data_IF_324353888989
#
_entry.id   IF_324353888989
#
_cell.length_a   1.000
_cell.length_b   1.000
_cell.length_c   1.000
_cell.angle_alpha   90.00
_cell.angle_beta   90.00
_cell.angle_gamma   90.00
#
_symmetry.space_group_name_H-M   'P 1'
#
loop_
_entity.id
_entity.type
_entity.pdbx_description
1 polymer ?
#
# COMPACT_ATOMS: atom_id res chain seq x y z
N UNK A 1 5.07 -2.18 23.01
CA UNK A 1 6.30 -3.28 21.93
C UNK A 1 5.91 -4.26 21.17
N UNK A 2 5.05 -4.82 21.63
CA UNK A 2 4.47 -6.28 21.14
C UNK A 2 3.67 -5.63 19.45
N UNK A 3 2.29 -5.21 20.07
CA UNK A 3 1.75 -4.44 18.97
C UNK A 3 2.35 -4.05 17.46
N UNK A 4 3.49 -3.25 17.76
CA UNK A 4 3.71 -2.44 16.66
C UNK A 4 5.14 -3.91 16.21
N UNK A 5 5.11 -5.07 16.82
CA UNK A 5 5.87 -5.88 16.21
C UNK A 5 4.75 -6.72 15.11
N UNK A 6 3.97 -7.33 15.94
CA UNK A 6 3.01 -7.61 14.84
C UNK A 6 2.58 -6.86 13.99
N UNK A 7 2.37 -5.85 14.00
CA UNK A 7 1.77 -4.91 12.88
C UNK A 7 2.92 -4.81 11.75
N UNK A 8 4.10 -5.05 11.81
CA UNK A 8 4.96 -4.68 10.85
C UNK A 8 5.68 -6.26 10.34
N UNK A 9 5.57 -7.41 11.25
CA UNK A 9 5.33 -8.78 10.50
C UNK A 9 4.03 -8.99 9.33
N UNK A 10 2.93 -8.24 9.99
CA UNK A 10 1.88 -8.34 8.76
C UNK A 10 2.48 -7.56 7.88
N UNK A 11 2.83 -6.26 7.71
CA UNK A 11 3.12 -5.48 6.52
C UNK A 11 4.52 -6.53 5.57
N UNK A 12 5.33 -6.80 6.36
CA UNK A 12 6.60 -7.57 5.28
C UNK A 12 5.67 -9.05 4.86
N UNK A 13 4.62 -9.48 5.56
CA UNK A 13 4.11 -10.77 5.08
C UNK A 13 3.39 -10.32 3.87
N UNK A 14 2.56 -9.05 3.91
CA UNK A 14 1.49 -8.71 2.33
C UNK A 14 2.71 -8.07 1.52
N UNK A 15 3.72 -7.79 1.93
CA UNK A 15 4.39 -6.88 0.93
C UNK A 15 5.42 -7.90 0.18
N UNK A 16 5.98 -8.86 0.74
CA UNK A 16 6.34 -10.89 -0.02
C UNK A 16 4.94 -11.19 -0.89
N UNK A 17 3.57 -11.55 0.42
CA UNK A 17 2.41 -11.66 -0.92
C UNK A 17 2.57 -10.92 -2.34
N UNK A 18 2.65 -9.33 -2.33
CA UNK A 18 2.40 -8.62 -3.15
C UNK A 18 3.49 -9.14 -4.12
N UNK A 19 5.09 -9.38 -4.03
CA UNK A 19 5.94 -9.71 -5.10
C UNK A 19 5.40 -10.93 -5.49
N UNK A 20 5.17 -11.74 -4.57
CA UNK A 20 4.94 -13.11 -4.83
C UNK A 20 3.50 -12.94 -5.64
N UNK A 21 2.60 -12.79 -5.84
CA UNK A 21 1.55 -12.13 -6.92
C UNK A 21 2.14 -11.48 -8.29
N UNK A 22 3.34 -10.89 -8.01
CA UNK A 22 3.71 -9.99 -9.53
C UNK A 22 4.61 -11.08 -10.21
N UNK A 23 5.31 -11.96 -9.42
CA UNK A 23 5.90 -13.00 -10.19
C UNK A 23 5.06 -14.40 -10.87
N UNK A 24 4.04 -14.45 -9.77
CA UNK A 24 3.35 -15.95 -10.52
C UNK A 24 2.47 -15.80 -11.93
N UNK A 25 2.40 -16.97 -12.81
CA UNK A 25 1.65 -16.73 -13.80
C UNK A 25 0.29 -17.42 -13.80
N UNK A 26 -0.39 -17.32 -12.18
CA UNK A 26 -1.41 -17.76 -12.41
C UNK A 26 -2.80 -17.10 -11.42
N UNK A 27 -2.96 -15.30 -12.71
CA UNK A 27 -3.72 -14.61 -12.82
C UNK A 27 -5.00 -15.04 -13.23
N UNK A 28 -5.00 -15.96 -14.28
CA UNK A 28 -6.02 -16.29 -15.15
C UNK A 28 -5.91 -17.75 -15.47
N UNK A 29 -6.72 -18.38 -15.50
CA UNK A 29 -6.60 -19.70 -16.05
C UNK A 29 -7.47 -20.13 -17.03
N UNK A 30 -7.64 -20.54 -17.78
CA UNK A 30 -8.47 -21.10 -18.76
C UNK A 30 -8.41 -22.36 -20.29
N UNK A 31 -9.15 -23.44 -19.87
CA UNK A 31 -9.19 -24.37 -20.05
C UNK A 31 -10.03 -24.20 -21.35
N UNK A 32 -9.12 -24.75 -22.53
CA UNK A 32 -9.62 -24.96 -23.84
C UNK A 32 -9.92 -26.37 -24.37
N UNK A 33 -10.92 -26.71 -24.28
CA UNK A 33 -11.55 -28.18 -25.04
C UNK A 33 -12.05 -27.92 -26.12
N UNK A 34 -11.08 -28.23 -27.28
CA UNK A 34 -11.60 -28.64 -28.60
C UNK A 34 -12.56 -29.77 -29.02
N UNK A 35 -13.15 -29.76 -29.68
CA UNK A 35 -13.95 -31.31 -30.31
C UNK A 35 -13.31 -32.25 -30.58
N UNK A 36 -11.80 -32.33 -30.22
CA UNK A 36 -11.13 -33.29 -30.48
C UNK A 36 -9.93 -33.74 -28.98
N UNK A 37 -10.44 -34.38 -27.99
CA UNK A 37 -8.95 -34.58 -27.02
C UNK A 37 -7.83 -34.71 -27.17
N UNK A 38 -7.46 -35.00 -28.19
CA UNK A 38 -5.88 -34.01 -28.81
C UNK A 38 -5.15 -32.78 -28.71
N UNK A 39 -6.25 -31.92 -28.70
CA UNK A 39 -6.17 -30.32 -28.53
C UNK A 39 -6.83 -29.64 -27.48
N UNK A 40 -6.44 -30.11 -26.34
CA UNK A 40 -7.20 -29.78 -24.54
C UNK A 40 -5.91 -29.02 -24.22
N UNK A 41 -5.97 -27.84 -24.04
CA UNK A 41 -4.82 -27.28 -22.97
C UNK A 41 -5.46 -26.61 -22.55
N UNK A 42 -4.58 -26.30 -21.05
CA UNK A 42 -4.75 -25.41 -20.18
C UNK A 42 -3.84 -24.57 -20.21
N UNK A 43 -4.46 -23.00 -20.65
CA UNK A 43 -3.89 -21.72 -20.41
C UNK A 43 -3.45 -21.18 -19.11
N UNK A 44 -2.35 -20.57 -18.34
CA UNK A 44 -2.35 -20.07 -17.31
C UNK A 44 -1.38 -18.49 -17.86
N UNK A 45 -2.89 -17.44 -18.11
CA UNK A 45 -1.82 -16.10 -17.93
C UNK A 45 -1.81 -15.52 -16.61
N UNK A 46 -0.16 -15.41 -16.87
CA UNK A 46 0.67 -14.28 -15.37
C UNK A 46 0.36 -12.80 -15.95
N UNK A 47 1.16 -12.18 -15.20
CA UNK A 47 0.90 -10.91 -15.31
C UNK A 47 2.42 -10.63 -16.63
N UNK A 48 3.76 -11.48 -15.82
CA UNK A 48 4.83 -11.37 -17.30
C UNK A 48 4.99 -12.23 -18.38
N UNK A 49 4.35 -13.66 -18.33
CA UNK A 49 4.66 -14.95 -19.16
C UNK A 49 3.24 -15.12 -18.98
N UNK A 50 3.32 -16.28 -20.06
CA UNK A 50 1.88 -16.90 -20.19
C UNK A 50 2.77 -18.67 -20.07
N UNK A 51 1.78 -19.46 -19.70
CA UNK A 51 2.29 -21.06 -19.51
C UNK A 51 1.12 -21.61 -20.59
N UNK A 52 1.10 -22.28 -21.12
CA UNK A 52 -0.02 -23.52 -21.63
C UNK A 52 1.08 -24.81 -21.18
N UNK A 53 -0.46 -25.59 -21.04
CA UNK A 53 0.04 -27.49 -21.07
C UNK A 53 -1.02 -28.05 -21.75
N UNK A 54 -0.25 -28.46 -22.68
CA UNK A 54 -0.61 -29.21 -23.12
C UNK A 54 -1.11 -31.13 -22.29
N UNK A 55 -2.05 -31.42 -23.18
CA UNK A 55 -2.65 -32.78 -22.85
C UNK A 55 -1.79 -33.96 -22.95
N UNK A 56 -0.40 -33.48 -23.62
CA UNK A 56 0.99 -34.52 -23.81
C UNK A 56 1.68 -34.24 -22.59
N UNK A 57 1.26 -33.52 -21.89
CA UNK A 57 1.96 -33.10 -20.33
C UNK A 57 2.95 -32.22 -20.38
N UNK A 58 3.58 -31.77 -21.43
CA UNK A 58 4.45 -30.71 -21.52
C UNK A 58 3.80 -29.40 -21.31
N UNK A 59 4.53 -28.70 -20.79
CA UNK A 59 4.42 -27.27 -20.39
C UNK A 59 5.32 -26.27 -20.98
N UNK A 60 4.58 -25.23 -21.88
CA UNK A 60 5.74 -24.15 -22.64
C UNK A 60 5.05 -22.96 -22.02
N UNK A 61 6.18 -22.33 -21.08
CA UNK A 61 5.95 -20.74 -20.84
C UNK A 61 6.51 -19.67 -21.74
N UNK A 62 6.14 -19.28 -22.01
CA UNK A 62 6.29 -17.84 -23.05
C UNK A 62 6.68 -16.65 -22.21
N UNK A 63 7.35 -15.66 -22.50
CA UNK A 63 7.40 -14.23 -21.67
C UNK A 63 6.50 -13.10 -22.38
N UNK A 64 6.49 -12.14 -22.41
CA UNK A 64 5.43 -11.21 -23.26
C UNK A 64 6.73 -10.45 -23.81
N UNK A 65 7.47 -10.20 -24.79
CA UNK A 65 8.17 -10.01 -25.23
C UNK A 65 8.03 -8.45 -25.95
N UNK A 66 6.48 -7.98 -26.10
CA UNK A 66 6.11 -7.10 -26.71
C UNK A 66 4.89 -6.33 -25.89
N UNK A 67 5.52 -5.29 -25.35
CA UNK A 67 4.34 -4.76 -24.65
C UNK A 67 3.31 -3.84 -25.76
N UNK A 68 3.63 -3.47 -26.59
CA UNK A 68 2.33 -2.29 -27.44
C UNK A 68 1.47 -3.63 -28.07
N UNK A 69 1.39 -4.67 -28.07
CA UNK A 69 0.28 -5.70 -28.27
C UNK A 69 -0.55 -6.08 -27.63
N UNK A 70 -0.67 -5.91 -25.97
CA UNK A 70 -1.10 -6.38 -24.84
C UNK A 70 -2.44 -5.71 -24.70
N UNK A 71 -3.20 -6.40 -23.91
CA UNK A 71 -4.61 -5.88 -23.65
C UNK A 71 -4.05 -4.48 -22.77
N UNK A 72 -4.47 -3.51 -22.93
CA UNK A 72 -4.32 -2.47 -22.07
C UNK A 72 -4.65 -2.46 -20.83
N UNK A 73 -5.89 -3.47 -20.21
CA UNK A 73 -6.23 -3.74 -18.99
C UNK A 73 -4.56 -4.62 -18.29
N UNK A 74 -3.99 -5.26 -19.00
CA UNK A 74 -2.59 -5.90 -18.37
C UNK A 74 -1.75 -4.96 -18.07
N UNK A 75 -1.44 -3.80 -19.30
CA UNK A 75 -0.89 -3.09 -18.59
C UNK A 75 -0.99 -2.06 -17.47
N UNK A 76 -2.12 -1.44 -17.20
CA UNK A 76 -2.51 -1.09 -16.34
C UNK A 76 -2.38 -1.59 -15.16
N UNK A 77 -2.53 -2.96 -14.91
CA UNK A 77 -2.62 -4.39 -13.74
C UNK A 77 -0.83 -3.97 -13.61
N UNK A 78 0.10 -4.15 -14.64
CA UNK A 78 1.30 -4.07 -14.14
C UNK A 78 2.14 -2.63 -13.54
N UNK A 79 1.16 -1.82 -14.17
CA UNK A 79 1.68 -0.50 -13.33
C UNK A 79 1.35 -0.55 -11.96
N UNK A 80 0.17 -0.58 -12.19
CA UNK A 80 -0.42 -0.57 -10.87
C UNK A 80 0.28 -1.57 -9.24
N UNK A 81 0.75 -2.89 -10.11
CA UNK A 81 1.45 -3.81 -8.55
C UNK A 81 3.00 -3.24 -8.68
N UNK A 82 3.56 -2.54 -9.97
CA UNK A 82 4.71 -1.77 -9.68
C UNK A 82 5.14 -0.85 -8.68
N UNK A 83 3.93 -0.01 -8.91
CA UNK A 83 3.81 1.25 -8.18
C UNK A 83 3.55 1.09 -6.66
N UNK A 84 2.38 -0.17 -6.07
CA UNK A 84 2.21 -1.00 -5.10
C UNK A 84 3.50 -1.46 -4.41
N UNK A 85 4.53 -2.28 -5.20
CA UNK A 85 5.09 -2.56 -4.76
C UNK A 85 6.82 -1.66 -4.63
N UNK A 86 7.05 -0.45 -4.93
CA UNK A 86 7.54 0.21 -4.94
C UNK A 86 6.92 1.69 -3.72
N UNK A 87 5.47 2.02 -3.61
CA UNK A 87 5.29 2.91 -2.43
C UNK A 87 5.43 1.84 -1.27
N UNK A 88 5.57 -0.11 -1.25
CA UNK A 88 5.69 -0.20 -0.20
C UNK A 88 7.00 -0.50 0.66
N UNK A 89 7.83 -0.31 -0.87
CA UNK A 89 9.64 -0.57 0.00
C UNK A 89 9.61 0.65 0.79
N UNK A 90 9.33 2.08 -0.13
CA UNK A 90 9.26 3.32 0.71
C UNK A 90 8.37 3.48 2.29
N UNK A 91 7.52 2.59 2.45
CA UNK A 91 7.01 2.10 3.59
C UNK A 91 7.35 1.22 4.90
N UNK A 92 8.37 0.25 4.15
CA UNK A 92 9.43 -0.33 4.96
C UNK A 92 10.48 0.55 5.68
N UNK A 93 10.70 1.72 4.32
CA UNK A 93 12.24 2.43 5.01
C UNK A 93 11.60 2.87 6.29
N UNK A 94 10.36 4.40 5.64
CA UNK A 94 9.84 5.14 6.88
C UNK A 94 9.18 4.44 8.24
N UNK A 95 9.15 3.17 8.27
CA UNK A 95 8.58 2.59 9.57
C UNK A 95 10.11 1.87 10.21
N UNK A 96 11.10 0.90 9.55
CA UNK A 96 12.07 1.38 10.07
C UNK A 96 13.00 2.97 10.74
N UNK A 97 12.68 3.66 10.34
CA UNK A 97 12.95 4.66 11.18
C UNK A 97 12.63 4.92 11.82
N UNK A 98 11.08 5.13 11.90
CA UNK A 98 10.27 5.60 13.17
C UNK A 98 10.35 4.24 14.50
N UNK A 99 10.55 3.61 14.13
CA UNK A 99 10.41 2.42 15.31
C UNK A 99 11.77 2.92 16.38
N UNK A 100 11.07 2.90 17.60
CA UNK A 100 11.60 3.20 18.67
C UNK A 100 12.63 2.50 18.95
N UNK A 101 13.05 0.85 18.20
CA UNK A 101 14.41 0.50 18.53
C UNK A 101 15.31 0.96 17.76
N UNK A 102 15.36 1.79 16.95
CA UNK A 102 16.21 1.79 15.57
C UNK A 102 17.13 3.50 16.48
N UNK A 103 18.50 3.36 16.81
CA UNK A 103 19.16 4.18 17.29
C UNK A 103 20.23 4.73 15.87
N UNK A 104 19.73 5.22 15.06
CA UNK A 104 20.17 5.59 13.88
C UNK A 104 20.31 7.22 14.00
N UNK A 105 19.55 7.95 14.35
CA UNK A 105 19.70 9.37 14.30
C UNK A 105 19.23 9.70 15.62
N UNK A 106 19.92 11.21 16.16
CA UNK A 106 19.70 11.75 17.70
C UNK A 106 18.49 12.66 17.24
N UNK A 107 17.64 12.36 16.46
CA UNK A 107 15.94 13.40 16.08
C UNK A 107 15.51 13.36 17.51
N UNK A 108 14.17 14.54 17.28
CA UNK A 108 13.61 14.39 18.80
C UNK A 108 12.82 13.09 18.19
N UNK A 109 12.06 12.56 19.38
CA UNK A 109 11.41 11.31 19.91
C UNK A 109 9.94 11.49 18.98
N UNK A 110 9.60 12.63 18.78
CA UNK A 110 8.67 13.26 17.89
C UNK A 110 8.83 12.99 16.51
N UNK A 111 9.67 14.00 16.07
CA UNK A 111 9.97 13.32 14.36
C UNK A 111 9.75 12.20 14.24
N UNK A 112 10.49 11.40 15.19
CA UNK A 112 10.78 9.96 14.82
C UNK A 112 9.65 9.19 14.96
N UNK A 113 8.22 9.14 15.95
CA UNK A 113 7.14 9.04 15.20
C UNK A 113 6.19 9.42 14.89
N UNK A 114 6.41 10.75 14.04
CA UNK A 114 5.97 11.52 12.84
C UNK A 114 6.29 10.53 11.41
N UNK A 115 7.52 10.22 11.53
CA UNK A 115 8.09 9.15 10.33
C UNK A 115 7.66 7.79 10.55
N UNK A 116 7.54 7.12 11.39
CA UNK A 116 6.60 5.95 11.36
C UNK A 116 5.40 6.09 11.19
N UNK A 117 4.31 7.14 11.52
CA UNK A 117 3.00 7.13 11.23
C UNK A 117 2.70 7.43 9.80
N UNK A 118 3.73 8.28 9.44
CA UNK A 118 4.27 8.38 7.99
C UNK A 118 3.85 7.01 7.15
N UNK A 119 5.17 6.52 7.25
CA UNK A 119 5.15 4.71 6.56
C UNK A 119 3.89 4.27 6.54
N UNK A 120 3.21 3.90 8.31
CA UNK A 120 1.93 3.47 8.64
C UNK A 120 1.03 3.65 7.59
N UNK A 121 0.60 5.06 7.11
CA UNK A 121 -0.07 5.71 5.96
C UNK A 121 0.51 4.99 4.38
N UNK A 122 0.95 5.14 4.25
CA UNK A 122 2.12 4.80 2.81
C UNK A 122 1.87 3.24 2.67
N UNK A 123 1.49 2.29 3.37
CA UNK A 123 1.38 1.01 3.57
C UNK A 123 0.05 0.91 3.35
N UNK A 124 -1.13 1.79 4.16
CA UNK A 124 -2.15 1.24 3.55
C UNK A 124 -2.59 1.53 2.27
N UNK A 125 -1.74 2.82 1.78
CA UNK A 125 -2.19 3.59 0.19
C UNK A 125 -1.46 2.07 -0.75
N UNK A 126 -0.49 1.34 -0.07
CA UNK A 126 0.44 0.83 -1.16
C UNK A 126 -0.36 -0.90 -0.94
N UNK A 127 -1.41 -1.18 -0.07
CA UNK A 127 -2.11 -2.42 0.17
C UNK A 127 -3.48 -2.05 -0.81
N UNK A 128 -4.12 -0.55 -0.59
CA UNK A 128 -5.34 -0.23 -1.40
C UNK A 128 -4.46 -0.54 -2.98
N UNK A 129 -3.85 0.17 -3.61
CA UNK A 129 -3.15 0.45 -5.10
C UNK A 129 -2.49 -1.49 -5.11
N UNK A 130 -2.62 -2.13 -4.34
CA UNK A 130 -2.70 -3.62 -5.03
C UNK A 130 -4.31 -4.42 -4.89
N UNK A 131 -4.93 -3.71 -4.30
CA UNK A 131 -6.22 -4.29 -4.27
C UNK A 131 -7.22 -4.19 -5.22
N UNK A 132 -6.61 -2.66 -5.84
CA UNK A 132 -7.14 -2.11 -7.01
C UNK A 132 -7.21 -3.02 -8.12
N UNK A 133 -6.05 -3.39 -8.86
CA UNK A 133 -6.08 -3.95 -9.96
C UNK A 133 -6.30 -5.60 -9.90
N UNK A 134 -6.30 -6.01 -8.68
CA UNK A 134 -6.57 -7.52 -8.74
C UNK A 134 -7.83 -7.46 -8.18
N UNK A 135 -8.54 -6.96 -7.70
CA UNK A 135 -10.57 -6.91 -8.03
C UNK A 135 -10.95 -6.52 -9.37
N UNK A 136 -10.13 -5.61 -9.90
CA UNK A 136 -10.37 -5.62 -11.61
C UNK A 136 -10.51 -6.76 -12.10
N UNK A 137 -9.08 -6.61 -11.92
CA UNK A 137 -8.84 -8.20 -12.96
C UNK A 137 -10.17 -9.19 -12.72
N UNK A 138 -10.47 -9.27 -11.40
CA UNK A 138 -11.42 -10.67 -11.22
C UNK A 138 -12.89 -10.15 -11.39
N UNK A 139 -13.50 -8.82 -11.68
CA UNK A 139 -14.21 -8.35 -12.52
C UNK A 139 -14.19 -8.47 -13.75
N UNK A 140 -13.16 -8.30 -14.49
CA UNK A 140 -13.19 -8.45 -15.86
C UNK A 140 -12.90 -10.34 -16.09
N UNK A 141 -12.74 -10.60 -15.18
CA UNK A 141 -12.68 -12.29 -15.79
C UNK A 141 -13.86 -12.53 -15.35
N UNK A 142 -14.82 -12.57 -14.46
CA UNK A 142 -16.12 -12.55 -13.70
C UNK A 142 -17.23 -12.60 -14.73
N UNK A 143 -17.03 -11.21 -15.63
CA UNK A 143 -17.85 -10.62 -16.62
C UNK A 143 -17.66 -11.66 -17.99
N UNK A 144 -16.43 -11.91 -18.28
CA UNK A 144 -16.07 -12.93 -19.41
C UNK A 144 -16.68 -13.68 -18.77
N UNK A 145 -17.05 -14.67 -18.23
CA UNK A 145 -17.66 -15.76 -18.06
C UNK A 145 -19.05 -15.54 -18.63
N UNK A 146 -20.31 -14.37 -18.35
CA UNK A 146 -21.25 -14.49 -18.27
C UNK A 146 -21.56 -13.75 -20.15
N UNK A 147 -21.06 -13.43 -20.83
CA UNK A 147 -20.63 -12.75 -21.74
C UNK A 147 -20.65 -14.05 -23.20
N UNK A 148 -22.62 -14.22 -23.66
CA UNK A 148 -22.74 -15.08 -24.60
C UNK A 148 -21.69 -14.85 -25.99
N UNK A 149 -21.18 -13.86 -26.33
CA UNK A 149 -20.40 -13.70 -27.47
C UNK A 149 -19.11 -14.55 -27.40
N UNK A 150 -18.36 -14.57 -26.21
CA UNK A 150 -17.46 -15.43 -26.06
C UNK A 150 -17.74 -17.21 -26.32
N UNK A 151 -16.90 -17.59 -27.13
CA UNK A 151 -16.97 -18.53 -28.01
C UNK A 151 -16.94 -19.87 -26.82
N UNK A 152 -17.74 -20.64 -26.66
CA UNK A 152 -17.43 -22.26 -25.97
C UNK A 152 -16.41 -22.22 -26.44
N UNK A 153 -15.75 -22.70 -24.87
CA UNK A 153 -14.40 -23.23 -24.80
C UNK A 153 -13.59 -21.90 -24.64
N UNK A 154 -13.63 -20.92 -24.66
CA UNK A 154 -12.98 -19.37 -23.85
C UNK A 154 -12.83 -19.30 -22.12
N UNK A 155 -14.28 -19.94 -21.24
CA UNK A 155 -14.26 -19.47 -19.92
C UNK A 155 -12.85 -19.58 -19.13
N UNK A 156 -12.72 -18.68 -18.80
CA UNK A 156 -11.60 -18.48 -17.92
C UNK A 156 -11.25 -18.28 -16.49
N UNK A 157 -11.29 -19.82 -15.89
CA UNK A 157 -11.03 -19.04 -13.85
C UNK A 157 -10.30 -18.43 -13.38
N UNK A 158 -10.91 -17.71 -12.51
CA UNK A 158 -10.29 -16.66 -11.35
C UNK A 158 -9.07 -17.60 -10.89
N UNK A 159 -7.56 -17.21 -11.15
CA UNK A 159 -6.05 -17.37 -10.70
C UNK A 159 -5.82 -17.88 -9.21
N UNK A 160 -5.12 -18.43 -9.17
CA UNK A 160 -4.93 -18.67 -7.27
C UNK A 160 -4.12 -17.48 -7.57
N UNK A 161 -3.18 -16.68 -8.03
CA UNK A 161 -2.66 -15.43 -7.57
C UNK A 161 -3.48 -14.23 -7.30
N UNK A 162 -5.22 -14.12 -7.84
CA UNK A 162 -5.88 -13.41 -7.31
C UNK A 162 -6.19 -13.25 -5.71
N UNK A 163 -6.35 -14.62 -5.01
CA UNK A 163 -7.09 -14.59 -4.15
C UNK A 163 -5.49 -14.27 -2.96
N UNK A 164 -4.39 -14.73 -3.32
CA UNK A 164 -3.26 -14.43 -2.31
C UNK A 164 -3.43 -12.75 -2.75
N UNK A 165 -3.35 -12.24 -3.70
CA UNK A 165 -3.51 -10.64 -4.06
C UNK A 165 -4.78 -9.62 -2.87
N UNK A 166 -5.87 -10.51 -2.79
CA UNK A 166 -6.68 -9.93 -1.57
C UNK A 166 -6.37 -10.82 0.15
N UNK A 167 -5.48 -11.19 0.02
CA UNK A 167 -4.90 -11.64 1.16
C UNK A 167 -3.66 -10.50 1.49
N UNK A 168 -2.96 -10.72 0.74
CA UNK A 168 -1.80 -9.42 0.73
C UNK A 168 -2.41 -8.20 0.90
N UNK A 169 -2.81 -7.96 0.27
CA UNK A 169 -3.48 -6.07 -0.20
C UNK A 169 -4.37 -5.80 1.39
N UNK A 170 -4.91 -6.81 1.78
CA UNK A 170 -5.71 -6.93 3.72
C UNK A 170 -5.00 -6.68 4.64
N UNK A 171 -3.45 -7.77 4.60
CA UNK A 171 -2.31 -7.66 5.11
C UNK A 171 -1.31 -6.53 5.42
N UNK A 172 -1.22 -6.01 4.30
CA UNK A 172 -0.38 -4.41 4.16
C UNK A 172 -1.34 -3.45 4.67
N UNK A 173 -3.14 -3.49 4.45
CA UNK A 173 -3.87 -2.25 4.93
C UNK A 173 -3.68 -2.62 6.63
N UNK A 174 -4.18 -3.80 6.81
CA UNK A 174 -4.34 -4.15 8.50
C UNK A 174 -2.79 -3.86 8.98
N UNK A 175 -1.94 -4.80 8.41
CA UNK A 175 -0.50 -4.20 9.19
C UNK A 175 -0.32 -2.53 9.53
N UNK A 176 -0.28 -1.56 8.41
CA UNK A 176 -0.24 -0.51 8.03
C UNK A 176 -1.02 0.59 8.97
N UNK A 177 -2.55 -0.10 9.30
CA UNK A 177 -3.05 0.14 10.01
C UNK A 177 -3.17 0.22 11.34
N UNK A 178 -2.47 -1.12 12.34
CA UNK A 178 -1.78 -1.02 13.44
C UNK A 178 -0.69 -0.29 13.74
N UNK A 179 0.04 -0.25 12.70
CA UNK A 179 1.86 0.63 12.53
C UNK A 179 1.14 1.83 12.94
N UNK A 180 0.33 2.58 12.36
CA UNK A 180 -0.17 4.36 12.59
C UNK A 180 -1.11 4.19 13.69
N UNK A 181 -2.24 3.45 14.29
CA UNK A 181 -2.67 3.79 14.69
C UNK A 181 -1.72 3.65 16.45
N UNK A 182 -0.71 2.67 16.84
CA UNK A 182 0.19 2.10 17.76
C UNK A 182 1.10 3.46 17.68
N UNK A 183 1.41 4.61 16.77
CA UNK A 183 2.25 5.67 16.54
C UNK A 183 1.36 6.61 17.13
N UNK A 184 0.51 6.54 16.62
CA UNK A 184 -0.46 8.06 17.02
C UNK A 184 -0.40 8.17 18.77
N UNK A 185 -0.99 7.20 19.06
CA UNK A 185 -1.34 7.11 20.68
C UNK A 185 0.51 7.53 21.13
N UNK A 186 1.52 6.41 20.52
CA UNK A 186 2.87 6.99 20.94
C UNK A 186 3.31 8.12 21.10
N UNK A 187 2.79 9.09 20.25
CA UNK A 187 2.91 10.64 20.29
C UNK A 187 2.19 11.14 20.91
N UNK A 188 1.13 11.02 20.94
CA UNK A 188 0.20 11.78 22.35
C UNK A 188 0.43 11.78 23.81
N UNK A 189 0.87 10.81 24.10
CA UNK A 189 1.93 10.13 25.00
C UNK A 189 3.10 11.28 25.49
N UNK A 190 4.22 11.58 24.67
CA UNK A 190 5.23 12.12 24.44
C UNK A 190 4.51 13.79 24.71
N UNK A 191 3.71 14.14 23.80
CA UNK A 191 3.00 15.89 23.56
C UNK A 191 2.44 16.03 25.21
N UNK A 192 1.58 14.93 26.09
CA UNK A 192 1.36 15.19 26.73
C UNK A 192 2.37 15.34 28.10
N UNK A 193 3.19 14.47 28.22
CA UNK A 193 4.61 14.90 29.05
C UNK A 193 5.02 16.09 28.94
N UNK A 194 4.77 16.59 27.39
CA UNK A 194 5.46 18.05 27.13
C UNK A 194 4.95 19.07 28.03
N UNK A 195 3.98 18.84 27.51
CA UNK A 195 2.76 19.57 27.96
C UNK A 195 2.33 19.79 29.30
N UNK A 196 2.73 18.68 30.27
CA UNK A 196 2.88 18.54 31.56
C UNK A 196 4.32 19.19 31.98
N UNK A 197 5.31 19.24 31.68
CA UNK A 197 6.40 20.08 32.01
C UNK A 197 6.29 21.22 31.67
N UNK A 198 5.53 21.71 30.28
CA UNK A 198 5.42 23.25 30.13
C UNK A 198 3.92 23.65 30.16
N UNK A 199 3.76 23.36 31.74
CA UNK A 199 2.32 23.53 32.71
C UNK A 199 2.87 24.74 33.27
N UNK A 200 4.03 25.36 33.55
CA UNK A 200 4.38 27.13 33.22
C UNK A 200 4.44 27.13 31.96
N UNK A 201 3.74 28.54 31.63
CA UNK A 201 2.17 28.03 30.60
C UNK A 201 2.60 28.35 29.25
N UNK A 202 1.37 27.57 29.12
CA UNK A 202 -0.02 27.17 27.98
C UNK A 202 0.64 27.78 26.58
N UNK A 203 0.26 27.26 25.15
CA UNK A 203 -0.06 26.94 23.68
C UNK A 203 0.59 26.06 23.41
N UNK A 204 -0.03 25.93 21.74
CA UNK A 204 -0.75 25.68 21.40
C UNK A 204 -0.49 24.37 20.29
N UNK A 205 -1.12 23.16 20.43
CA UNK A 205 -1.84 22.92 19.19
C UNK A 205 -1.92 22.63 17.86
N UNK A 206 -1.65 22.38 16.94
CA UNK A 206 -2.72 21.84 16.29
C UNK A 206 -2.03 20.83 14.47
N UNK A 207 -2.40 19.89 14.20
CA UNK A 207 -2.53 19.28 13.21
C UNK A 207 -1.17 19.82 12.04
N UNK A 208 -0.34 18.94 11.02
CA UNK A 208 0.11 19.31 10.35
C UNK A 208 0.23 17.47 9.33
N UNK A 209 -0.83 16.89 9.05
CA UNK A 209 -1.00 15.87 8.14
C UNK A 209 -1.67 16.42 6.68
N UNK A 210 -2.38 17.49 6.61
CA UNK A 210 -3.50 17.89 5.93
C UNK A 210 -2.85 19.16 5.31
N UNK A 211 -2.05 19.62 5.60
CA UNK A 211 -1.78 20.97 4.88
C UNK A 211 -1.37 21.62 3.55
N UNK A 212 0.01 20.08 3.27
CA UNK A 212 0.44 20.63 1.89
C UNK A 212 -0.73 20.28 0.72
N UNK A 213 -1.71 20.05 0.65
CA UNK A 213 -2.59 19.64 -0.73
C UNK A 213 -3.61 21.42 -0.68
N UNK A 214 -4.18 21.76 0.62
CA UNK A 214 -4.45 22.94 0.85
C UNK A 214 -3.94 24.52 0.08
N UNK A 215 -2.70 23.99 0.47
CA UNK A 215 -1.73 25.62 0.11
C UNK A 215 -1.50 25.62 -1.15
N UNK A 216 -2.25 25.08 -2.20
CA UNK A 216 -1.95 25.51 -3.66
C UNK A 216 -3.40 25.67 -3.84
N UNK A 217 -4.51 26.36 -3.57
CA UNK A 217 -5.79 26.91 -3.65
C UNK A 217 -6.17 28.24 -3.26
N UNK A 218 -6.07 28.96 -2.42
CA UNK A 218 -6.21 30.11 -1.40
C UNK A 218 -5.16 31.45 -1.29
N UNK A 219 -4.83 32.51 -1.63
CA UNK A 219 -3.30 33.12 -1.89
C UNK A 219 -3.85 34.51 -0.64
N UNK A 220 -4.62 34.86 -0.17
CA UNK A 220 -5.16 35.62 0.31
C UNK A 220 -5.57 36.03 2.01
N UNK A 221 -4.77 35.40 2.74
CA UNK A 221 -4.48 35.68 4.43
C UNK A 221 -3.12 35.85 4.49
N UNK A 222 -2.69 37.21 4.83
CA UNK A 222 -1.07 37.55 5.10
C UNK A 222 -1.28 38.63 6.43
N UNK A 223 -2.67 39.07 6.74
CA UNK A 223 -2.27 40.37 7.44
C UNK A 223 -2.21 40.14 8.71
N UNK A 224 -2.94 39.42 9.47
CA UNK A 224 -2.97 39.27 10.85
C UNK A 224 -2.21 38.78 11.49
N UNK A 225 -0.81 38.27 11.14
CA UNK A 225 0.75 37.60 11.82
C UNK A 225 1.28 39.17 12.52
N UNK A 226 0.69 39.91 12.83
CA UNK A 226 1.57 41.20 12.89
C UNK A 226 1.28 41.78 14.56
N UNK A 227 0.08 41.49 15.13
CA UNK A 227 -0.58 42.49 16.05
C UNK A 227 -0.20 41.57 17.89
N UNK A 228 0.72 40.28 17.69
CA UNK A 228 1.19 39.57 18.83
C UNK A 228 2.43 39.97 19.33
N UNK A 229 3.03 40.85 18.74
CA UNK A 229 4.76 41.17 18.94
C UNK A 229 4.43 42.38 19.93
N UNK A 230 3.58 42.54 20.93
CA UNK A 230 4.04 44.13 21.87
C UNK A 230 3.58 43.45 23.46
N UNK A 231 4.92 43.52 23.76
CA UNK A 231 5.29 43.46 25.36
C UNK A 231 4.92 43.95 26.21
N UNK A 232 4.35 44.50 27.52
CA UNK A 232 5.60 44.71 28.74
C UNK A 232 5.89 43.79 29.62
N UNK A 233 7.04 43.75 30.11
CA UNK A 233 7.97 43.98 31.41
C UNK A 233 7.44 43.01 32.85
N UNK A 234 8.68 42.51 33.02
CA UNK A 234 8.90 41.93 34.30
C UNK A 234 8.75 42.28 35.30
N UNK A 235 8.07 41.49 36.45
CA UNK A 235 8.91 41.40 37.82
C UNK A 235 9.13 40.31 38.36
N UNK A 236 10.27 40.24 39.40
CA UNK A 236 10.64 39.01 39.93
C UNK A 236 11.13 39.52 40.78
N UNK A 237 9.87 39.41 42.19
CA UNK A 237 9.92 39.90 43.56
C UNK A 237 8.60 39.22 44.74
N UNK A 238 9.31 37.46 44.96
CA UNK A 238 8.02 37.00 45.60
C UNK A 238 7.36 35.37 45.43
N UNK A 239 8.18 34.75 46.51
CA UNK A 239 8.08 33.08 46.30
C UNK A 239 7.56 31.98 45.45
#
# INVERSE_FOLDING_TARGET
MSTQIVGLCLAILGFLGTILICGLPMWKMSAFIGANIVTAQVIYEGLWMNCVIESTGVSQCQPYFSVLALPPELQASRALVCVSIATAVLAIGLTVVGLRCTNFFSYDLATKAKCGIAGGVVFILAGLLCLIPVSWSAYTIITGFYNPLTANGRQGELGASIYVGWVAGALLVIGGGILSNTLLTAEQQVESHKKLKTKCPIRFVSVYVGWSLITLYLPDIKSDLVEISRFPHIDIHKL
#
